data_IF_747935354517
#
_entry.id   IF_747935354517
#
_cell.length_a   1.000
_cell.length_b   1.000
_cell.length_c   1.000
_cell.angle_alpha   90.00
_cell.angle_beta   90.00
_cell.angle_gamma   90.00
#
_symmetry.space_group_name_H-M   'P 1'
#
loop_
_entity.id
_entity.type
_entity.pdbx_description
1 polymer ?
#
# COMPACT_ATOMS: atom_id res chain seq x y z
N UNK A 1 35.76 -28.91 -33.33
CA UNK A 1 35.52 -27.68 -34.00
C UNK A 1 33.80 -27.75 -33.84
N UNK A 2 33.31 -29.12 -35.22
CA UNK A 2 31.37 -28.63 -34.59
C UNK A 2 31.13 -28.18 -33.73
N UNK A 3 31.54 -29.15 -32.06
CA UNK A 3 31.04 -28.95 -30.57
C UNK A 3 30.74 -27.00 -30.22
N UNK A 4 32.18 -26.60 -30.55
CA UNK A 4 32.48 -25.27 -30.45
C UNK A 4 31.44 -24.67 -31.02
N UNK A 5 31.46 -24.70 -32.13
CA UNK A 5 30.06 -23.74 -32.92
C UNK A 5 28.69 -23.91 -32.34
N UNK A 6 28.37 -25.22 -32.47
CA UNK A 6 26.88 -25.29 -31.32
C UNK A 6 27.31 -24.37 -30.08
N UNK A 7 28.16 -24.84 -28.99
CA UNK A 7 28.32 -23.85 -28.23
C UNK A 7 28.08 -22.74 -28.12
N UNK A 8 28.71 -21.81 -28.67
CA UNK A 8 28.34 -20.49 -29.47
C UNK A 8 26.88 -19.44 -29.69
N UNK A 9 26.57 -20.42 -30.78
CA UNK A 9 25.14 -20.93 -31.46
C UNK A 9 24.16 -20.37 -30.47
N UNK A 10 24.26 -21.29 -29.39
CA UNK A 10 23.46 -21.32 -28.16
C UNK A 10 23.53 -20.33 -27.10
N UNK A 11 24.60 -20.05 -26.92
CA UNK A 11 24.68 -18.82 -25.94
C UNK A 11 24.17 -17.54 -26.86
N UNK A 12 24.30 -17.15 -27.91
CA UNK A 12 23.66 -16.04 -28.49
C UNK A 12 22.35 -16.09 -28.71
N UNK A 13 21.65 -17.13 -28.69
CA UNK A 13 20.11 -17.46 -28.62
C UNK A 13 19.91 -17.48 -26.92
N UNK A 14 20.39 -17.34 -26.31
CA UNK A 14 19.66 -16.92 -24.58
C UNK A 14 20.26 -15.29 -24.68
N UNK A 15 21.37 -14.55 -25.17
CA UNK A 15 20.74 -13.50 -25.17
C UNK A 15 20.35 -12.55 -25.77
N UNK A 16 19.28 -13.04 -26.55
CA UNK A 16 18.06 -12.41 -27.68
C UNK A 16 16.77 -12.06 -26.82
N UNK A 17 16.52 -12.87 -25.07
CA UNK A 17 16.03 -12.52 -24.77
C UNK A 17 15.54 -11.13 -24.10
N UNK A 18 15.21 -9.92 -24.83
CA UNK A 18 14.91 -8.62 -24.66
C UNK A 18 13.61 -8.45 -23.61
N UNK A 19 14.69 -7.83 -22.67
CA UNK A 19 13.91 -7.61 -21.02
C UNK A 19 12.81 -6.26 -21.60
N UNK A 20 11.77 -6.96 -21.56
CA UNK A 20 10.49 -6.42 -21.73
C UNK A 20 10.04 -4.92 -20.91
N UNK A 21 10.92 -3.81 -20.90
CA UNK A 21 10.12 -2.62 -19.54
C UNK A 21 8.93 -3.12 -19.61
N UNK A 22 8.33 -3.47 -18.44
CA UNK A 22 6.69 -3.14 -17.91
C UNK A 22 6.31 -1.73 -18.45
N UNK A 23 5.65 -1.55 -19.88
CA UNK A 23 5.20 -0.64 -19.89
C UNK A 23 3.50 -0.24 -19.22
N UNK A 24 3.67 1.25 -18.20
CA UNK A 24 2.46 1.73 -17.26
C UNK A 24 1.13 2.12 -18.14
N UNK A 25 0.47 2.38 -17.96
CA UNK A 25 -0.70 3.39 -19.10
C UNK A 25 0.04 4.84 -18.69
N UNK A 26 0.29 5.61 -19.82
CA UNK A 26 0.77 6.88 -19.66
C UNK A 26 -0.25 8.32 -19.30
N UNK A 27 -1.24 7.65 -20.18
CA UNK A 27 -2.24 8.72 -19.73
C UNK A 27 -3.40 7.78 -19.42
N UNK A 28 -4.58 8.43 -18.41
CA UNK A 28 -5.76 8.09 -18.21
C UNK A 28 -6.55 9.46 -18.43
N UNK A 29 -7.72 8.92 -18.59
CA UNK A 29 -9.16 9.90 -19.16
C UNK A 29 -9.23 10.84 -17.60
N UNK A 30 -9.79 12.10 -17.47
CA UNK A 30 -10.05 12.75 -16.90
C UNK A 30 -11.62 12.55 -16.37
N UNK A 31 -11.67 11.22 -16.26
CA UNK A 31 -13.20 10.61 -16.20
C UNK A 31 -13.39 10.31 -14.43
N UNK A 32 -14.24 10.76 -14.09
CA UNK A 32 -14.69 10.43 -12.44
C UNK A 32 -15.45 9.25 -12.25
N UNK A 33 -14.66 8.33 -11.97
CA UNK A 33 -15.49 6.75 -11.93
C UNK A 33 -14.99 6.01 -10.89
N UNK A 34 -15.08 6.47 -9.97
CA UNK A 34 -14.67 6.42 -8.16
C UNK A 34 -14.21 4.44 -8.12
N UNK A 35 -12.99 4.13 -7.87
CA UNK A 35 -12.80 2.88 -7.74
C UNK A 35 -11.95 2.34 -6.27
N UNK A 36 -13.00 1.56 -5.39
CA UNK A 36 -12.11 1.37 -4.77
C UNK A 36 -11.22 -0.03 -4.73
N UNK A 37 -10.23 -0.24 -3.93
CA UNK A 37 -9.61 -1.16 -4.33
C UNK A 37 -8.48 -1.43 -3.03
N UNK A 38 -8.15 -2.79 -3.07
CA UNK A 38 -7.77 -3.88 -2.04
C UNK A 38 -6.72 -4.36 -2.26
N UNK A 39 -5.49 -3.71 -1.68
CA UNK A 39 -3.70 -4.63 -2.09
C UNK A 39 -3.29 -5.63 -1.15
N UNK A 40 -4.34 -6.05 -0.20
CA UNK A 40 -4.13 -6.88 0.95
C UNK A 40 -3.55 -6.31 1.80
N UNK A 41 -3.08 -5.05 2.38
CA UNK A 41 -2.83 -4.58 3.13
C UNK A 41 -3.81 -2.85 3.25
N UNK A 42 -4.27 -2.32 2.54
CA UNK A 42 -5.35 -1.52 2.68
C UNK A 42 -6.23 -0.97 1.29
N UNK A 43 -7.02 -0.28 2.40
CA UNK A 43 -8.53 0.33 1.40
C UNK A 43 -8.00 1.07 0.45
N UNK A 44 -7.93 1.91 -0.94
CA UNK A 44 -7.71 2.58 -1.39
C UNK A 44 -8.72 3.19 -2.53
N UNK A 45 -9.25 4.66 -2.43
CA UNK A 45 -10.26 5.02 -3.61
C UNK A 45 -9.45 5.47 -4.67
N UNK A 46 -9.78 5.14 -5.77
CA UNK A 46 -8.97 6.18 -7.04
C UNK A 46 -10.04 6.42 -7.63
N UNK A 47 -9.75 7.73 -8.55
CA UNK A 47 -10.44 8.56 -9.21
C UNK A 47 -11.27 7.61 -10.70
N UNK A 48 -10.30 6.97 -10.84
CA UNK A 48 -11.09 5.52 -12.06
C UNK A 48 -10.08 4.22 -11.94
N UNK A 49 -10.70 3.42 -12.54
CA UNK A 49 -9.86 2.20 -12.60
C UNK A 49 -7.98 2.53 -13.75
N UNK A 50 -8.44 3.40 -14.16
CA UNK A 50 -7.05 3.52 -14.91
C UNK A 50 -6.00 3.71 -14.19
N UNK A 51 -6.17 4.86 -13.07
CA UNK A 51 -5.18 5.29 -12.38
C UNK A 51 -4.95 4.47 -11.22
N UNK A 52 -5.84 3.21 -10.89
CA UNK A 52 -5.65 2.40 -9.94
C UNK A 52 -4.69 1.41 -10.64
N UNK A 53 -5.10 1.01 -11.84
CA UNK A 53 -3.95 0.52 -12.75
C UNK A 53 -2.49 0.47 -12.80
N UNK A 54 -2.25 2.70 -13.12
CA UNK A 54 -1.30 2.80 -13.37
C UNK A 54 -0.54 2.51 -12.42
N UNK A 55 -0.84 3.03 -10.52
CA UNK A 55 -0.40 2.72 -9.78
C UNK A 55 0.34 1.57 -9.21
N UNK A 56 -0.70 0.63 -9.56
CA UNK A 56 -0.65 -0.97 -9.17
C UNK A 56 0.87 -1.32 -10.43
N UNK A 57 1.19 -0.74 -11.40
CA UNK A 57 2.17 -1.17 -12.92
C UNK A 57 3.41 -0.05 -11.95
N UNK A 58 3.18 1.37 -12.12
CA UNK A 58 4.14 2.81 -11.47
C UNK A 58 5.07 2.44 -10.12
N UNK A 59 4.48 1.87 -8.95
CA UNK A 59 4.75 1.51 -7.68
C UNK A 59 4.96 0.19 -7.39
N UNK A 60 4.45 -0.57 -8.49
CA UNK A 60 4.52 -2.06 -8.07
C UNK A 60 3.60 -2.47 -6.97
N UNK A 61 2.36 -2.32 -6.71
CA UNK A 61 0.96 -2.04 -5.84
C UNK A 61 0.12 -3.09 -6.44
N UNK A 62 -0.31 -4.04 -5.83
CA UNK A 62 -1.79 -5.30 -6.02
C UNK A 62 -2.76 -4.84 -5.91
N UNK A 63 -3.32 -2.96 -5.84
CA UNK A 63 -4.97 -2.88 -5.96
C UNK A 63 -5.49 -4.12 -6.86
N UNK A 64 -6.86 -4.64 -5.96
CA UNK A 64 -8.09 -5.55 -6.49
C UNK A 64 -9.10 -4.63 -6.23
N UNK A 65 -10.06 -4.68 -7.40
CA UNK A 65 -11.11 -4.23 -7.24
C UNK A 65 -11.72 -4.34 -5.87
N UNK A 66 -12.70 -4.24 -4.91
CA UNK A 66 -13.52 -4.10 -4.19
C UNK A 66 -14.32 -3.02 -4.21
N UNK A 67 -15.77 -3.66 -3.00
CA UNK A 67 -17.19 -3.03 -3.43
C UNK A 67 -16.82 -1.61 -2.51
N UNK A 68 -17.37 -0.81 -3.31
CA UNK A 68 -16.99 1.12 -2.75
C UNK A 68 -17.20 1.84 -1.70
N UNK A 69 -18.73 0.47 -0.56
CA UNK A 69 -18.50 0.43 0.62
C UNK A 69 -17.44 0.37 0.98
N UNK A 70 -16.35 -0.43 1.19
CA UNK A 70 -15.08 -0.54 1.25
C UNK A 70 -13.94 0.52 1.62
N UNK A 71 -14.15 1.40 1.25
CA UNK A 71 -13.39 2.91 0.91
C UNK A 71 -14.35 3.77 1.17
N UNK A 72 -15.68 4.29 1.36
CA UNK A 72 -16.50 5.32 1.30
C UNK A 72 -17.28 4.91 3.03
N UNK A 73 -17.15 3.92 3.61
CA UNK A 73 -17.24 3.36 5.04
C UNK A 73 -16.52 4.33 5.76
N UNK A 74 -16.71 5.24 5.88
CA UNK A 74 -16.68 6.10 7.34
C UNK A 74 -17.36 4.82 8.51
N UNK A 75 -17.83 3.99 8.28
CA UNK A 75 -18.21 2.49 8.67
C UNK A 75 -17.36 1.41 8.96
N UNK A 76 -15.71 1.83 8.25
CA UNK A 76 -14.71 0.42 8.31
C UNK A 76 -14.36 1.06 9.36
N UNK A 77 -14.94 1.39 10.76
CA UNK A 77 -14.76 1.40 12.36
C UNK A 77 -14.93 -0.46 12.31
N UNK A 78 -15.70 -1.55 11.56
CA UNK A 78 -16.03 -3.20 11.48
C UNK A 78 -14.91 -3.90 11.56
N UNK A 79 -13.42 -3.04 10.71
CA UNK A 79 -12.46 -4.60 10.93
C UNK A 79 -11.66 -3.89 11.84
N UNK A 80 -10.91 -2.66 12.76
CA UNK A 80 -10.83 -1.97 13.72
C UNK A 80 -11.08 -2.32 15.07
N UNK A 81 -12.57 -2.34 14.88
CA UNK A 81 -13.20 -2.45 16.29
C UNK A 81 -13.61 -3.97 16.64
N UNK A 82 -13.59 -4.51 15.14
CA UNK A 82 -14.16 -6.02 15.64
C UNK A 82 -13.16 -6.90 16.67
N UNK A 83 -11.80 -6.51 16.43
CA UNK A 83 -10.61 -6.79 17.11
C UNK A 83 -9.79 -6.54 18.12
N UNK A 84 -10.93 -5.17 18.77
CA UNK A 84 -10.05 -4.84 19.76
C UNK A 84 -10.81 -5.06 20.92
N UNK A 85 -11.87 -6.13 21.28
CA UNK A 85 -12.52 -6.80 22.39
C UNK A 85 -12.45 -7.89 22.59
N UNK A 86 -12.14 -9.30 21.61
CA UNK A 86 -11.35 -10.15 22.40
C UNK A 86 -9.99 -10.20 22.08
N UNK A 87 -9.12 -10.57 22.92
CA UNK A 87 -7.42 -11.04 22.85
C UNK A 87 -7.57 -12.16 22.02
N UNK A 88 -6.80 -11.82 21.22
CA UNK A 88 -6.23 -13.10 20.22
C UNK A 88 -4.96 -13.81 20.67
N UNK A 89 -4.93 -14.61 20.77
CA UNK A 89 -3.84 -15.78 22.06
C UNK A 89 -3.18 -15.92 20.09
N UNK A 90 -2.52 -15.06 19.72
CA UNK A 90 -1.51 -15.22 18.18
C UNK A 90 -0.44 -14.27 18.16
N UNK A 91 0.65 -14.40 18.85
CA UNK A 91 1.94 -14.49 18.41
C UNK A 91 2.52 -13.20 17.67
N UNK A 92 2.81 -11.85 18.29
CA UNK A 92 3.16 -10.49 17.89
C UNK A 92 4.02 -10.71 16.37
N UNK A 93 3.82 -11.03 15.48
CA UNK A 93 5.37 -10.97 14.38
C UNK A 93 4.26 -11.51 12.81
N UNK A 94 3.70 -10.45 12.66
CA UNK A 94 3.42 -9.89 11.36
C UNK A 94 4.75 -9.44 10.54
N UNK A 95 4.44 -9.68 9.18
CA UNK A 95 6.22 -9.35 8.34
C UNK A 95 5.88 -8.05 7.61
N UNK A 96 5.91 -7.20 8.69
CA UNK A 96 5.80 -5.52 8.44
C UNK A 96 5.93 -4.87 9.25
N UNK A 97 5.98 -5.53 10.71
CA UNK A 97 6.58 -4.45 12.08
C UNK A 97 7.52 -3.46 11.66
N UNK A 98 7.12 -2.19 10.71
CA UNK A 98 8.36 -1.14 11.02
C UNK A 98 8.78 -1.35 12.39
N UNK A 99 10.16 -2.18 11.98
CA UNK A 99 10.87 -1.60 13.52
C UNK A 99 11.05 -0.13 13.02
N UNK A 100 10.28 0.35 13.52
CA UNK A 100 11.02 2.35 13.87
C UNK A 100 9.93 2.32 15.77
N UNK A 101 10.83 2.02 16.45
CA UNK A 101 11.21 3.01 17.63
C UNK A 101 9.52 2.76 18.56
N UNK A 102 10.09 1.74 19.21
CA UNK A 102 8.46 1.75 20.46
C UNK A 102 9.03 3.04 21.17
N UNK A 103 8.34 4.39 21.07
CA UNK A 103 7.91 5.19 21.86
C UNK A 103 7.25 5.04 22.89
N UNK A 104 7.83 4.12 24.41
CA UNK A 104 7.31 4.35 25.30
C UNK A 104 7.31 5.53 25.98
N UNK A 105 7.29 6.60 25.12
CA UNK A 105 7.46 8.12 25.74
C UNK A 105 5.83 8.67 26.27
N UNK A 106 5.67 9.34 27.01
CA UNK A 106 4.55 10.22 27.25
C UNK A 106 3.90 10.73 25.98
N UNK A 107 2.40 11.02 26.20
CA UNK A 107 1.72 11.35 25.23
C UNK A 107 1.63 12.69 24.61
N UNK A 108 2.58 13.45 25.34
CA UNK A 108 3.43 14.86 25.37
C UNK A 108 4.16 14.79 23.89
N UNK A 109 4.83 13.68 23.54
CA UNK A 109 5.64 14.07 23.06
C UNK A 109 5.32 13.59 21.36
N UNK A 110 3.49 12.95 21.18
CA UNK A 110 3.07 12.99 19.89
C UNK A 110 3.03 14.70 19.31
N UNK A 111 3.25 14.32 18.01
CA UNK A 111 2.93 16.00 16.87
C UNK A 111 1.39 16.46 16.88
N UNK A 112 0.77 16.78 17.19
CA UNK A 112 -0.66 17.62 17.75
C UNK A 112 -0.67 18.52 16.74
N UNK A 113 -0.17 19.09 15.76
CA UNK A 113 -0.28 19.45 14.40
C UNK A 113 0.56 19.03 13.23
N UNK A 114 0.39 18.76 12.25
CA UNK A 114 0.47 18.68 11.05
C UNK A 114 0.39 19.54 9.38
N UNK A 115 1.27 19.55 8.63
CA UNK A 115 1.06 20.48 7.83
C UNK A 115 -0.05 19.69 7.09
N UNK A 116 -0.55 20.88 6.14
CA UNK A 116 -2.38 20.39 5.34
C UNK A 116 -1.72 20.21 3.91
N UNK A 117 -0.14 19.48 3.83
CA UNK A 117 0.60 19.15 2.59
C UNK A 117 -0.56 17.36 2.19
N UNK A 118 -1.33 17.65 1.31
CA UNK A 118 -2.10 16.68 1.11
C UNK A 118 -0.94 15.47 -0.27
N UNK A 119 -1.00 14.53 0.72
CA UNK A 119 -0.08 13.45 0.16
C UNK A 119 -0.25 12.33 1.09
N UNK A 120 -1.65 11.61 0.22
CA UNK A 120 -1.99 10.59 0.95
C UNK A 120 -1.31 9.01 1.72
N UNK A 121 -1.02 9.07 2.54
CA UNK A 121 -0.76 7.32 2.65
C UNK A 121 -1.39 6.74 3.45
N UNK A 122 -1.06 5.71 2.98
CA UNK A 122 -1.68 4.06 3.64
C UNK A 122 -0.50 3.94 4.88
N UNK A 123 -1.20 3.94 6.05
CA UNK A 123 -0.54 3.15 7.30
C UNK A 123 -1.23 2.67 8.13
N UNK A 124 -0.62 2.29 9.60
CA UNK A 124 -0.86 1.67 10.39
C UNK A 124 -0.98 2.30 11.81
N UNK A 125 -2.52 2.22 12.35
CA UNK A 125 -2.53 3.72 13.75
C UNK A 125 -2.49 2.73 14.81
N UNK A 126 -1.95 1.22 14.94
CA UNK A 126 -1.98 0.34 16.29
C UNK A 126 -3.00 -0.43 16.34
N UNK A 127 -3.88 -0.16 15.33
CA UNK A 127 -5.49 -0.93 15.27
C UNK A 127 -5.85 -1.38 14.38
N UNK A 128 -5.57 -0.67 13.30
CA UNK A 128 -5.37 -0.85 11.54
C UNK A 128 -4.49 0.03 10.74
N UNK A 129 -5.09 -0.75 9.54
CA UNK A 129 -4.56 0.22 8.42
C UNK A 129 -5.89 1.31 8.11
N UNK A 130 -5.47 2.42 7.43
CA UNK A 130 -6.46 3.64 7.14
C UNK A 130 -5.31 4.30 6.15
N UNK A 131 -6.24 5.19 5.55
CA UNK A 131 -5.78 6.54 4.83
C UNK A 131 -5.55 7.76 5.70
N UNK A 132 -4.35 8.19 5.35
CA UNK A 132 -4.07 9.56 5.97
C UNK A 132 -3.30 10.86 5.25
N UNK A 133 -4.25 11.88 5.44
CA UNK A 133 -3.54 12.68 4.67
C UNK A 133 -2.17 13.36 4.05
N UNK A 134 -1.34 13.09 5.25
CA UNK A 134 0.22 12.80 4.91
C UNK A 134 0.51 11.61 6.04
N UNK A 135 2.22 11.67 5.95
CA UNK A 135 2.88 10.95 6.53
C UNK A 135 2.84 11.24 8.20
N UNK A 136 2.91 13.04 8.55
CA UNK A 136 2.58 13.04 9.77
C UNK A 136 1.26 12.76 10.66
N UNK A 137 0.54 12.94 9.74
CA UNK A 137 -1.03 12.63 10.18
C UNK A 137 -1.04 11.06 10.57
N UNK A 138 -0.25 10.16 10.12
CA UNK A 138 0.16 8.90 10.04
C UNK A 138 0.74 8.51 11.72
N UNK A 139 2.23 9.45 11.50
CA UNK A 139 2.47 9.26 13.02
C UNK A 139 1.95 9.68 13.65
N UNK A 140 1.33 10.88 13.77
CA UNK A 140 0.08 11.59 15.00
C UNK A 140 -0.02 10.53 15.46
N UNK A 141 -1.61 9.91 14.49
CA UNK A 141 -2.13 8.90 15.26
C UNK A 141 -1.98 7.56 15.36
N UNK A 142 -0.55 7.15 15.34
CA UNK A 142 -0.20 5.77 15.56
C UNK A 142 0.48 6.10 16.54
N UNK A 143 1.02 7.50 17.17
CA UNK A 143 1.79 7.94 18.27
C UNK A 143 0.90 7.93 19.55
N UNK A 144 -0.62 8.85 19.32
CA UNK A 144 -1.40 8.96 20.29
C UNK A 144 -2.51 7.81 20.72
N UNK A 145 -2.57 6.83 19.43
CA UNK A 145 -3.34 5.53 19.62
C UNK A 145 -4.72 5.93 19.62
N UNK A 146 -4.55 6.78 19.12
CA UNK A 146 -6.28 7.79 18.68
C UNK A 146 -6.73 7.17 17.01
N UNK A 147 -7.94 6.35 17.62
CA UNK A 147 -8.63 5.60 16.75
C UNK A 147 -9.89 5.94 16.98
#
# INVERSE_FOLDING_TARGET
MKFLFAIIAAVFLICASGVQAQQCPVACPALFRPTCAFNGRCHKQFTNDCLMNYENCSKKENFQIVELAKCSQKALFFICAVQAQRGFPGNRRGPGAVQGGGGGGPKSDCPTFCPLNYQPTCGFNGRCYKEFSNTCALNAAACLGEG
#
